data_IF_811499764871
#
_entry.id   IF_811499764871
#
_cell.length_a   1.000
_cell.length_b   1.000
_cell.length_c   1.000
_cell.angle_alpha   90.00
_cell.angle_beta   90.00
_cell.angle_gamma   90.00
#
_symmetry.space_group_name_H-M   'P 1'
#
loop_
_entity.id
_entity.type
_entity.pdbx_description
1 polymer ?
#
# COMPACT_ATOMS: atom_id res chain seq x y z
N UNK A 1 -6.70 -1.55 0.77
CA UNK A 1 -6.30 -2.11 1.34
C UNK A 1 -6.84 -3.08 2.23
N UNK A 2 -6.51 -4.52 2.59
CA UNK A 2 -7.41 -5.07 3.49
C UNK A 2 -8.60 -4.53 4.42
N UNK A 3 -9.47 -5.05 4.37
CA UNK A 3 -11.11 -4.69 5.06
C UNK A 3 -11.48 -3.54 4.65
N UNK A 4 -10.97 -3.30 2.96
CA UNK A 4 -11.85 -2.25 2.52
C UNK A 4 -13.00 -2.75 1.83
N UNK A 5 -14.40 -2.18 2.09
CA UNK A 5 -15.44 -2.53 1.86
C UNK A 5 -15.73 -2.38 0.40
N UNK A 6 -16.56 -3.60 -0.30
CA UNK A 6 -16.25 -4.07 -1.67
C UNK A 6 -14.99 -3.83 -2.43
N UNK A 7 -14.25 -3.86 -2.09
CA UNK A 7 -12.98 -3.75 -2.49
C UNK A 7 -12.89 -4.84 -2.85
N UNK A 8 -12.18 -5.39 -4.57
CA UNK A 8 -12.06 -6.67 -5.22
C UNK A 8 -11.11 -6.77 -5.04
N UNK A 9 -10.55 -8.35 -4.24
CA UNK A 9 -9.45 -9.13 -3.60
C UNK A 9 -8.95 -8.40 -2.54
N UNK A 10 -9.76 -7.67 -1.97
CA UNK A 10 -8.87 -6.57 -0.89
C UNK A 10 -8.28 -7.44 0.28
N UNK A 11 -7.03 -6.68 0.09
CA UNK A 11 -6.08 -7.11 1.41
C UNK A 11 -4.83 -6.89 1.31
N UNK A 12 -3.57 -7.31 2.29
CA UNK A 12 -2.44 -5.98 3.00
C UNK A 12 -1.49 -7.09 2.79
N UNK A 13 -0.60 -7.48 1.85
CA UNK A 13 0.40 -8.63 1.84
C UNK A 13 0.23 -10.27 1.26
N UNK A 14 -0.76 -10.53 2.67
CA UNK A 14 -1.31 -12.17 2.67
C UNK A 14 -2.89 -11.84 2.97
N UNK A 15 -3.80 -12.45 1.76
CA UNK A 15 -5.13 -12.50 2.21
C UNK A 15 -5.50 -13.43 3.22
N UNK A 16 -4.42 -14.75 3.17
CA UNK A 16 -4.78 -15.97 4.14
C UNK A 16 -4.39 -15.56 5.40
N UNK A 17 -3.43 -14.28 5.46
CA UNK A 17 -3.14 -14.52 6.95
C UNK A 17 -2.81 -13.47 7.43
N UNK A 18 -2.81 -12.03 7.02
CA UNK A 18 -3.06 -10.72 7.46
C UNK A 18 -4.53 -10.12 7.44
N UNK A 19 -4.59 -9.65 8.65
CA UNK A 19 -5.99 -9.00 9.13
C UNK A 19 -5.68 -7.42 9.03
N UNK A 20 -4.65 -6.88 9.21
CA UNK A 20 -4.35 -5.49 9.12
C UNK A 20 -2.51 -5.38 9.33
N UNK A 21 -2.42 -4.49 8.43
CA UNK A 21 -1.32 -3.42 9.06
C UNK A 21 -1.77 -2.33 9.54
N UNK A 22 -0.68 -1.50 10.57
CA UNK A 22 -0.72 -0.10 10.94
C UNK A 22 0.99 0.13 10.83
N UNK A 23 0.85 1.54 10.44
CA UNK A 23 2.40 2.03 10.40
C UNK A 23 2.10 3.67 11.00
N UNK A 24 2.90 3.52 11.74
CA UNK A 24 2.44 5.19 12.77
C UNK A 24 0.97 5.25 13.22
N UNK A 25 1.27 4.43 13.50
CA UNK A 25 -0.86 3.82 14.12
C UNK A 25 -1.82 4.42 13.05
N UNK A 26 -1.37 4.33 11.93
CA UNK A 26 -2.28 4.58 10.59
C UNK A 26 -2.91 3.67 9.76
N UNK A 27 -3.51 2.94 9.60
CA UNK A 27 -3.90 1.46 8.96
C UNK A 27 -3.01 2.10 7.35
N UNK A 28 -2.45 1.00 6.84
CA UNK A 28 -1.77 1.15 5.40
C UNK A 28 -2.19 -0.56 4.70
N UNK A 29 -2.14 -0.16 3.63
CA UNK A 29 -1.99 -0.69 2.50
C UNK A 29 -0.68 -1.54 2.04
N UNK A 30 -0.65 -2.06 1.21
CA UNK A 30 0.15 -2.19 0.33
C UNK A 30 0.70 -1.03 -0.50
N UNK A 31 0.02 -0.32 -0.59
CA UNK A 31 0.32 0.94 -1.65
C UNK A 31 0.88 1.97 -0.75
N UNK A 32 0.57 1.85 0.52
CA UNK A 32 0.85 3.07 1.80
C UNK A 32 2.32 2.89 2.42
N UNK A 33 2.68 1.81 2.11
CA UNK A 33 3.22 0.70 2.64
C UNK A 33 4.58 1.55 1.84
N UNK A 34 4.51 1.16 0.05
CA UNK A 34 5.41 0.68 -0.71
C UNK A 34 5.89 2.67 -0.82
N UNK A 35 4.50 3.20 -0.93
CA UNK A 35 4.78 4.88 -1.07
C UNK A 35 5.45 5.76 0.13
N UNK A 36 5.21 5.09 1.02
CA UNK A 36 6.22 5.45 2.49
C UNK A 36 7.74 5.09 2.23
N UNK A 37 8.03 3.82 2.17
CA UNK A 37 9.30 3.31 2.07
C UNK A 37 9.84 3.72 0.36
N UNK A 38 9.34 4.14 -0.39
CA UNK A 38 9.89 4.46 -1.76
C UNK A 38 10.54 6.29 -1.52
N UNK A 39 9.48 6.81 -0.46
CA UNK A 39 9.94 8.24 -0.18
C UNK A 39 10.88 8.14 0.57
N UNK A 40 11.10 7.68 1.75
CA UNK A 40 12.33 7.44 2.26
C UNK A 40 13.33 7.16 1.94
N UNK A 41 13.64 6.75 0.66
CA UNK A 41 15.01 6.27 -0.63
C UNK A 41 15.64 7.56 -0.31
N UNK A 42 16.76 7.52 -0.12
CA UNK A 42 18.12 8.71 -0.21
C UNK A 42 17.25 9.94 0.39
N UNK A 43 18.17 11.37 0.21
CA UNK A 43 17.89 12.67 0.94
C UNK A 43 16.43 13.17 0.02
N UNK A 44 16.39 12.57 -1.40
CA UNK A 44 15.11 12.96 -1.77
C UNK A 44 13.92 12.80 -1.73
N UNK A 45 13.74 11.18 -1.88
CA UNK A 45 13.10 10.12 -1.89
C UNK A 45 12.29 9.82 -3.58
N UNK A 46 11.60 8.85 -3.71
CA UNK A 46 11.31 8.25 -4.67
C UNK A 46 9.90 8.60 -4.58
N UNK A 47 9.35 9.41 -5.35
CA UNK A 47 7.67 9.49 -6.07
C UNK A 47 7.41 8.79 -6.59
N UNK A 48 5.56 8.24 -5.75
CA UNK A 48 4.82 7.43 -6.30
C UNK A 48 4.31 8.49 -7.58
N UNK A 49 4.36 8.36 -9.02
CA UNK A 49 3.59 9.44 -9.81
C UNK A 49 2.53 8.23 -10.13
N UNK A 50 2.16 7.47 -10.51
CA UNK A 50 1.06 6.78 -11.44
C UNK A 50 0.57 5.55 -10.26
N UNK A 51 -0.53 4.91 -10.06
CA UNK A 51 -0.85 3.88 -9.53
C UNK A 51 -2.44 3.22 -10.22
N UNK A 52 -2.43 2.38 -10.91
CA UNK A 52 -3.27 1.63 -11.67
C UNK A 52 -3.85 -0.20 -10.61
N UNK A 53 -5.47 -0.16 -10.48
CA UNK A 53 -5.75 -0.89 -10.07
C UNK A 53 -7.63 -0.81 -10.31
N UNK A 54 -8.19 -1.16 -9.55
CA UNK A 54 -9.83 -1.09 -9.48
C UNK A 54 -9.99 0.89 -9.29
N UNK A 55 -11.17 1.10 -9.05
CA UNK A 55 -11.55 2.55 -8.17
C UNK A 55 -11.34 3.33 -6.79
N UNK A 56 -11.18 1.89 -6.25
CA UNK A 56 -10.77 1.88 -4.35
C UNK A 56 -9.44 1.65 -4.42
N UNK A 57 -8.86 1.56 -5.09
CA UNK A 57 -7.09 1.84 -5.27
C UNK A 57 -6.27 3.01 -5.94
N UNK A 58 -7.40 3.58 -6.40
CA UNK A 58 -7.07 4.91 -7.34
C UNK A 58 -7.52 6.05 -6.59
N UNK A 59 -8.56 5.74 -5.26
CA UNK A 59 -8.87 6.69 -4.49
C UNK A 59 -8.02 6.37 -3.29
N UNK A 60 -7.78 5.35 -2.91
CA UNK A 60 -6.96 5.33 -1.44
C UNK A 60 -5.39 6.05 -1.79
N UNK A 61 -4.82 5.98 -3.40
CA UNK A 61 -3.82 6.25 -4.24
C UNK A 61 -3.96 8.29 -4.12
N UNK A 62 -5.34 8.81 -4.00
CA UNK A 62 -5.20 10.20 -4.29
C UNK A 62 -5.76 10.47 -3.09
N UNK A 63 -6.11 10.22 -1.96
CA UNK A 63 -6.46 10.30 -0.51
C UNK A 63 -4.81 10.10 0.08
N UNK A 64 -3.59 9.56 -0.36
CA UNK A 64 -2.30 9.67 -0.03
C UNK A 64 -1.52 10.59 -0.58
N UNK A 65 -1.81 10.88 -1.90
CA UNK A 65 -0.98 11.61 -3.01
C UNK A 65 -1.75 12.56 -3.77
N UNK A 66 -2.47 13.59 -3.32
CA UNK A 66 -3.16 14.23 -4.38
C UNK A 66 -2.95 14.67 -5.79
N UNK A 67 -1.37 14.51 -6.29
CA UNK A 67 -1.11 14.57 -7.71
C UNK A 67 -1.34 13.45 -7.99
N UNK A 68 -1.12 12.53 -7.54
CA UNK A 68 -0.54 11.18 -8.52
C UNK A 68 -2.10 10.90 -9.29
N UNK A 69 -0.82 10.50 -10.91
CA UNK A 69 -2.00 9.74 -11.74
C UNK A 69 -2.70 8.46 -11.41
N UNK A 70 -3.88 8.40 -11.61
CA UNK A 70 -4.48 6.96 -12.01
C UNK A 70 -5.23 6.38 -12.99
N UNK A 71 -5.29 5.35 -12.99
CA UNK A 71 -6.13 4.60 -14.38
C UNK A 71 -6.79 3.22 -13.60
N UNK A 72 -7.94 3.65 -12.77
CA UNK A 72 -8.63 2.55 -13.04
C UNK A 72 -9.15 1.63 -13.87
N UNK A 73 -8.82 0.36 -13.69
CA UNK A 73 -9.19 -0.58 -15.12
C UNK A 73 -10.42 -1.48 -14.83
N UNK A 74 -10.75 -1.16 -13.67
CA UNK A 74 -12.29 -2.28 -13.05
C UNK A 74 -13.23 -1.36 -12.32
N UNK A 75 -14.20 -1.27 -11.61
CA UNK A 75 -15.10 -1.00 -10.59
C UNK A 75 -15.25 -2.21 -9.65
N UNK A 76 -14.75 -2.11 -8.24
CA UNK A 76 -15.35 -2.99 -7.39
C UNK A 76 -16.08 -2.39 -6.86
N UNK A 77 -17.08 -3.94 -6.99
CA UNK A 77 -18.43 -4.33 -6.19
C UNK A 77 -18.49 -5.43 -5.39
N UNK A 78 -17.56 -5.92 -5.25
CA UNK A 78 -17.28 -7.50 -3.67
C UNK A 78 -15.82 -7.86 -3.86
N UNK A 79 -15.76 -8.31 -2.98
CA UNK A 79 -14.42 -9.61 -2.75
C UNK A 79 -13.89 -10.00 -4.31
N UNK A 80 -14.70 -10.81 -4.63
CA UNK A 80 -14.51 -11.71 -5.99
C UNK A 80 -15.28 -11.19 -7.07
N UNK A 81 -15.69 -9.88 -6.77
CA UNK A 81 -17.00 -9.05 -7.95
C UNK A 81 -16.10 -8.00 -8.45
N UNK A 82 -16.41 -7.57 -9.77
CA UNK A 82 -16.04 -6.20 -10.44
C UNK A 82 -16.30 -5.97 -11.98
N UNK A 83 -16.36 -5.12 -12.28
CA UNK A 83 -17.41 -4.07 -13.98
C UNK A 83 -16.27 -4.24 -14.31
N UNK A 84 -15.11 -4.67 -15.08
CA UNK A 84 -13.97 -4.42 -16.56
C UNK A 84 -14.27 -3.82 -16.78
N UNK A 85 -13.50 -2.39 -17.55
CA UNK A 85 -13.15 -1.72 -18.21
C UNK A 85 -12.37 -2.72 -19.83
N UNK A 86 -12.96 -2.11 -21.13
CA UNK A 86 -12.63 -3.07 -22.35
C UNK A 86 -11.03 -2.79 -22.64
N UNK A 87 -9.89 -3.92 -22.51
CA UNK A 87 -9.06 -3.69 -22.43
C UNK A 87 -8.09 -2.58 -23.49
N UNK A 88 -8.51 -2.95 -24.43
CA UNK A 88 -8.17 -1.58 -25.89
C UNK A 88 -8.45 -0.37 -25.13
N UNK A 89 -9.32 0.80 -24.12
CA UNK A 89 -9.43 1.67 -22.90
C UNK A 89 -8.51 2.04 -22.40
N UNK A 90 -8.43 0.70 -21.52
CA UNK A 90 -7.74 0.80 -20.45
C UNK A 90 -6.01 0.80 -20.87
N UNK A 91 -5.65 0.16 -21.93
CA UNK A 91 -3.70 0.12 -22.49
C UNK A 91 -4.24 1.58 -22.82
N UNK A 92 -4.55 2.19 -24.11
CA UNK A 92 -4.74 3.91 -24.19
C UNK A 92 -5.02 4.83 -23.01
N UNK A 93 -5.45 4.68 -22.03
CA UNK A 93 -4.85 5.49 -20.69
C UNK A 93 -4.32 5.19 -19.91
N UNK A 94 -3.64 4.05 -19.39
CA UNK A 94 -2.44 3.75 -19.00
C UNK A 94 -0.95 3.80 -20.41
N UNK A 95 -1.08 4.22 -21.02
CA UNK A 95 0.02 4.84 -21.67
C UNK A 95 -0.13 6.30 -21.87
N UNK A 96 -1.07 7.35 -22.12
CA UNK A 96 -1.50 8.15 -21.95
C UNK A 96 -0.80 8.98 -20.63
N UNK A 97 -1.62 8.58 -19.01
CA UNK A 97 -1.28 8.84 -18.12
C UNK A 97 0.39 8.59 -17.42
N UNK A 98 0.42 7.43 -17.94
CA UNK A 98 2.19 6.99 -17.44
C UNK A 98 3.28 8.01 -18.51
N UNK A 99 2.96 8.58 -19.89
CA UNK A 99 3.47 9.60 -20.20
C UNK A 99 3.48 10.89 -19.59
N UNK A 100 2.01 11.09 -19.09
CA UNK A 100 1.62 12.57 -18.29
C UNK A 100 2.76 12.34 -16.95
N UNK A 101 2.41 11.41 -16.18
CA UNK A 101 2.78 11.28 -15.18
C UNK A 101 4.63 11.32 -14.87
N UNK A 102 4.83 10.55 -16.08
CA UNK A 102 6.68 10.85 -15.89
C UNK A 102 6.85 12.55 -16.26
N UNK A 103 6.19 12.89 -16.85
CA UNK A 103 6.34 14.56 -17.18
C UNK A 103 6.33 15.11 -16.33
N UNK A 104 5.26 15.09 -15.20
CA UNK A 104 4.85 15.53 -13.73
C UNK A 104 5.47 15.22 -13.14
N UNK A 105 6.34 14.14 -13.00
CA UNK A 105 7.19 13.53 -11.95
C UNK A 105 7.97 14.52 -10.87
N UNK A 106 8.49 15.48 -11.08
CA UNK A 106 9.27 16.45 -10.39
C UNK A 106 8.36 17.12 -9.55
N UNK A 107 7.20 17.24 -9.80
CA UNK A 107 6.05 18.07 -9.45
C UNK A 107 5.52 17.60 -8.35
N UNK A 108 5.15 15.97 -8.14
CA UNK A 108 4.72 14.74 -7.17
C UNK A 108 5.53 15.01 -5.89
N UNK A 109 5.21 15.32 -4.89
CA UNK A 109 6.05 15.12 -3.33
C UNK A 109 6.26 13.58 -3.29
N UNK A 110 7.23 13.26 -2.73
CA UNK A 110 7.32 11.33 -2.37
C UNK A 110 6.72 11.68 -1.30
N UNK A 111 5.82 10.35 -0.70
CA UNK A 111 5.38 10.32 0.55
C UNK A 111 6.26 10.38 1.76
N UNK A 112 6.38 10.81 2.57
CA UNK A 112 7.68 11.22 3.88
C UNK A 112 6.44 11.06 5.20
N UNK A 113 6.81 9.92 5.65
CA UNK A 113 6.54 9.99 7.31
C UNK A 113 7.94 10.20 8.49
N UNK A 114 7.60 10.31 9.59
CA UNK A 114 8.90 10.51 9.97
C UNK A 114 8.97 8.96 10.77
N UNK A 115 10.56 8.85 11.16
CA UNK A 115 11.22 7.84 11.73
C UNK A 115 11.11 8.47 13.21
N UNK A 116 11.28 7.73 14.26
CA UNK A 116 10.87 6.24 14.35
C UNK A 116 9.72 5.57 13.75
N UNK A 117 9.49 4.37 12.69
CA UNK A 117 8.44 3.76 12.28
C UNK A 117 8.13 2.91 13.45
N UNK A 118 6.62 3.32 13.53
CA UNK A 118 6.42 1.58 14.44
C UNK A 118 5.20 0.87 13.61
N UNK A 119 5.65 -0.24 12.79
CA UNK A 119 5.06 -0.80 11.98
C UNK A 119 4.60 -2.64 13.25
N UNK A 120 3.43 -2.41 12.57
CA UNK A 120 2.51 -3.28 13.18
C UNK A 120 1.81 -4.77 12.32
N UNK A 121 1.42 -5.52 12.26
CA UNK A 121 0.71 -6.37 11.27
C UNK A 121 0.05 -6.80 12.69
N UNK A 122 -1.38 -7.44 12.10
CA UNK A 122 -1.93 -8.55 12.75
C UNK A 122 -2.56 -9.13 12.13
N UNK A 123 -2.47 -10.50 12.91
CA UNK A 123 -2.74 -11.88 12.38
C UNK A 123 -4.27 -12.27 12.35
N UNK A 124 -4.88 -12.52 11.30
CA UNK A 124 -6.20 -13.34 11.07
C UNK A 124 -6.40 -14.33 12.47
N UNK A 125 -7.90 -14.72 12.48
CA UNK A 125 -8.09 -15.73 14.06
C UNK A 125 -7.10 -16.73 13.19
N UNK A 126 -6.82 -17.78 14.45
CA UNK A 126 -6.15 -19.25 14.00
C UNK A 126 -4.69 -18.83 13.20
N UNK A 127 -4.14 -17.85 13.07
CA UNK A 127 -2.72 -17.23 12.65
C UNK A 127 -2.11 -16.80 13.85
N UNK A 128 -1.09 -17.49 14.09
CA UNK A 128 0.33 -16.78 15.06
C UNK A 128 1.16 -15.60 14.41
N UNK A 129 1.97 -15.16 14.99
CA UNK A 129 2.73 -14.15 14.51
C UNK A 129 4.45 -14.63 14.43
N UNK A 130 4.79 -15.74 14.84
CA UNK A 130 5.81 -16.98 14.40
C UNK A 130 6.93 -16.55 13.47
N UNK A 131 6.40 -16.57 11.93
CA UNK A 131 6.53 -16.07 11.26
C UNK A 131 7.33 -14.25 10.99
N UNK A 132 6.98 -13.90 11.86
CA UNK A 132 7.08 -12.04 11.89
C UNK A 132 8.23 -11.89 12.92
N UNK A 133 8.70 -12.80 14.03
CA UNK A 133 9.30 -12.95 15.23
C UNK A 133 10.94 -12.96 14.27
N UNK A 134 11.29 -13.42 13.23
CA UNK A 134 12.23 -13.62 12.57
C UNK A 134 13.47 -12.35 12.25
N UNK A 135 12.32 -11.24 12.47
CA UNK A 135 12.95 -9.69 11.59
C UNK A 135 13.68 -9.45 13.20
N UNK A 136 14.59 -8.48 12.93
CA UNK A 136 15.38 -7.92 14.04
C UNK A 136 14.49 -6.84 14.98
N UNK A 137 14.40 -6.77 16.26
CA UNK A 137 13.64 -5.74 16.99
C UNK A 137 12.25 -6.23 17.01
N UNK A 138 11.33 -7.29 16.15
CA UNK A 138 10.33 -7.41 16.20
C UNK A 138 9.91 -8.22 18.09
N UNK A 139 8.91 -7.11 17.97
CA UNK A 139 8.02 -7.72 19.64
C UNK A 139 6.97 -8.28 19.50
N UNK A 140 6.44 -9.13 19.79
CA UNK A 140 4.81 -9.95 20.22
C UNK A 140 4.34 -9.29 21.16
N UNK A 141 3.50 -8.35 20.86
CA UNK A 141 2.79 -7.69 21.19
C UNK A 141 1.02 -8.34 22.29
N UNK A 142 0.66 -9.14 21.39
CA UNK A 142 -0.21 -10.01 22.32
C UNK A 142 -0.48 -11.35 20.78
N UNK A 143 -1.27 -12.36 21.04
CA UNK A 143 -1.30 -13.46 20.54
C UNK A 143 -1.11 -13.47 18.73
N UNK A 144 -1.70 -12.16 18.34
CA UNK A 144 -2.29 -11.87 17.06
C UNK A 144 -1.30 -10.41 16.22
N UNK A 145 -0.56 -10.01 17.06
CA UNK A 145 -0.41 -8.70 16.87
C UNK A 145 1.64 -8.96 17.17
N UNK A 146 1.93 -8.77 16.04
CA UNK A 146 3.66 -8.65 16.34
C UNK A 146 3.52 -6.75 15.64
N UNK A 147 5.26 -5.90 16.91
CA UNK A 147 5.31 -4.57 15.88
C UNK A 147 6.62 -5.23 16.03
N UNK A 148 7.43 -3.49 15.15
CA UNK A 148 8.95 -3.22 14.56
C UNK A 148 8.65 -1.68 14.93
N UNK A 149 9.85 -1.30 15.72
CA UNK A 149 10.44 0.11 16.11
C UNK A 149 11.75 -0.01 15.30
N UNK A 150 11.44 0.96 14.21
CA UNK A 150 12.70 1.10 13.57
C UNK A 150 13.16 2.42 12.67
N UNK A 151 14.54 2.98 12.56
CA UNK A 151 14.41 3.87 11.77
C UNK A 151 14.74 3.60 10.02
N UNK A 152 14.44 2.15 9.74
CA UNK A 152 14.79 2.01 8.41
C UNK A 152 13.68 1.06 8.31
N UNK A 153 12.46 1.44 6.92
CA UNK A 153 11.43 0.22 6.60
C UNK A 153 12.06 -0.37 5.74
N UNK A 154 13.59 -0.70 5.00
CA UNK A 154 13.77 -1.76 4.16
C UNK A 154 14.31 -3.17 5.78
N UNK A 155 14.56 -2.77 6.97
CA UNK A 155 14.69 -3.77 7.65
C UNK A 155 13.63 -4.74 8.08
N UNK A 156 12.18 -4.63 7.58
CA UNK A 156 10.80 -4.78 8.25
C UNK A 156 10.30 -5.91 7.37
N UNK A 157 9.04 -6.50 7.65
CA UNK A 157 8.72 -7.25 6.42
C UNK A 157 7.77 -6.73 5.64
N UNK A 158 8.08 -5.16 5.30
CA UNK A 158 6.98 -4.30 4.41
C UNK A 158 7.75 -4.28 3.13
#
# INVERSE_FOLDING_TARGET
MAGTPRGTLAHTYSSRTVEEYRLNGQPVGELGARAVMAGALGTRGVPTILVSGDDLACAEARALIPEVYVVPTKTSLGEELAEHRAPAAVYSDLREQAAAAARAAANIPPVRWAPPYTLRARMKEGFGVEGYLRYDGATQIDERTVEVVTDDLTKTWI
#
